data_IF_424699896559
#
_entry.id   IF_424699896559
#
_cell.length_a   1.000
_cell.length_b   1.000
_cell.length_c   1.000
_cell.angle_alpha   90.00
_cell.angle_beta   90.00
_cell.angle_gamma   90.00
#
_symmetry.space_group_name_H-M   'P 1'
#
loop_
_entity.id
_entity.type
_entity.pdbx_description
1 polymer ?
#
# COMPACT_ATOMS: atom_id res chain seq x y z
N UNK A 1 3.58 11.16 11.54
CA UNK A 1 4.08 10.11 10.19
C UNK A 1 3.96 11.34 9.33
N UNK A 2 4.93 11.74 8.51
CA UNK A 2 4.83 12.55 6.89
C UNK A 2 3.72 11.34 6.18
N UNK A 3 2.77 12.14 5.19
CA UNK A 3 2.06 11.33 4.79
C UNK A 3 2.06 12.11 3.15
N UNK A 4 2.25 11.27 2.25
CA UNK A 4 2.41 11.50 0.82
C UNK A 4 2.33 10.53 0.08
N UNK A 5 2.24 10.78 -1.27
CA UNK A 5 1.99 9.93 -2.27
C UNK A 5 2.92 8.13 -2.88
N UNK A 6 2.29 7.70 -3.29
CA UNK A 6 3.84 6.41 -3.40
C UNK A 6 4.43 6.90 -4.40
N UNK A 7 5.51 6.83 -5.21
CA UNK A 7 6.44 7.22 -6.11
C UNK A 7 7.06 5.81 -6.77
N UNK A 8 6.95 5.90 -7.83
CA UNK A 8 7.97 4.81 -8.30
C UNK A 8 9.34 5.13 -9.26
N UNK A 9 9.85 4.63 -8.78
CA UNK A 9 11.31 5.02 -9.33
C UNK A 9 12.32 3.76 -9.79
N UNK A 10 13.11 3.85 -10.63
CA UNK A 10 14.30 2.92 -11.20
C UNK A 10 15.06 2.85 -10.44
N UNK A 11 15.30 1.62 -9.65
CA UNK A 11 16.41 0.99 -8.70
C UNK A 11 17.13 0.05 -9.34
N UNK A 12 18.13 -0.27 -8.73
CA UNK A 12 19.52 -1.08 -9.48
C UNK A 12 18.94 -2.12 -9.68
N UNK A 13 18.45 -2.99 -8.83
CA UNK A 13 17.92 -4.41 -9.02
C UNK A 13 16.58 -4.10 -9.70
N UNK A 14 15.96 -2.68 -10.53
CA UNK A 14 14.73 -2.96 -11.09
C UNK A 14 13.86 -1.76 -10.70
N UNK A 15 12.55 -1.80 -11.00
CA UNK A 15 11.58 -0.44 -10.44
C UNK A 15 11.20 -1.14 -9.07
N UNK A 16 10.88 0.07 -8.59
CA UNK A 16 10.69 -0.03 -7.11
C UNK A 16 9.21 1.34 -6.72
N UNK A 17 8.51 0.85 -5.85
CA UNK A 17 7.64 2.07 -5.42
C UNK A 17 8.50 2.78 -3.69
N UNK A 18 7.88 3.76 -3.60
CA UNK A 18 8.96 4.75 -2.31
C UNK A 18 7.55 5.37 -1.52
N UNK A 19 7.75 5.76 -0.32
CA UNK A 19 7.41 6.34 0.51
C UNK A 19 8.16 7.16 1.48
N UNK A 20 8.04 8.26 1.18
CA UNK A 20 8.70 9.37 1.96
C UNK A 20 9.89 9.09 1.96
N UNK A 21 10.37 9.08 0.32
CA UNK A 21 11.74 8.16 -0.06
C UNK A 21 12.93 6.85 0.90
N UNK A 22 11.60 6.48 1.59
CA UNK A 22 12.18 5.34 1.94
C UNK A 22 11.32 3.75 0.78
N UNK A 23 12.21 2.68 0.35
CA UNK A 23 11.78 1.60 -0.55
C UNK A 23 10.61 0.95 0.17
N UNK A 24 9.63 0.77 -0.82
CA UNK A 24 8.55 -0.36 -0.52
C UNK A 24 9.01 -2.02 -0.91
N UNK A 25 8.55 -3.07 -0.04
CA UNK A 25 8.46 -4.13 -0.72
C UNK A 25 7.04 -4.85 -0.15
N UNK A 26 7.02 -6.17 -1.23
CA UNK A 26 5.57 -6.98 -0.83
C UNK A 26 5.35 -7.62 0.54
N UNK A 27 4.57 -7.18 1.11
CA UNK A 27 3.54 -7.37 2.15
C UNK A 27 4.09 -6.22 3.50
N UNK A 28 4.56 -5.15 2.96
CA UNK A 28 5.10 -3.53 4.09
C UNK A 28 4.22 -3.43 4.38
N UNK A 29 4.09 -3.29 5.49
CA UNK A 29 2.63 -2.21 6.47
C UNK A 29 2.42 -0.86 6.07
N UNK A 30 1.37 -0.42 5.60
CA UNK A 30 1.30 0.73 5.19
C UNK A 30 -0.12 1.25 5.91
N UNK A 31 -0.54 3.01 6.13
CA UNK A 31 -1.88 2.90 5.93
C UNK A 31 -2.11 3.97 4.25
N UNK A 32 -3.55 3.70 4.56
CA UNK A 32 -4.14 4.54 3.09
C UNK A 32 -5.45 5.32 3.83
N UNK A 33 -5.18 6.50 3.52
CA UNK A 33 -6.55 7.90 3.63
C UNK A 33 -7.73 7.35 3.06
N UNK A 34 -8.40 6.87 3.43
CA UNK A 34 -10.32 6.76 3.50
C UNK A 34 -10.53 7.82 3.91
N UNK A 35 -11.92 8.70 3.02
CA UNK A 35 -12.52 9.38 3.84
C UNK A 35 -13.41 9.73 5.43
N UNK A 36 -13.74 8.02 5.83
CA UNK A 36 -13.20 8.54 7.42
C UNK A 36 -12.48 7.94 8.38
N UNK A 37 -11.12 8.03 7.96
CA UNK A 37 -9.83 8.34 8.31
C UNK A 37 -8.55 7.13 7.73
N UNK A 38 -7.47 6.71 8.40
CA UNK A 38 -6.65 5.71 8.11
C UNK A 38 -7.09 4.14 8.34
N UNK A 39 -6.75 3.49 7.02
CA UNK A 39 -7.15 1.85 6.99
C UNK A 39 -5.40 1.21 7.07
N UNK A 40 -5.21 -0.03 7.73
CA UNK A 40 -3.98 -0.60 7.52
C UNK A 40 -3.73 -1.61 6.76
N UNK A 41 -2.96 -1.50 5.88
CA UNK A 41 -2.45 -3.13 5.21
C UNK A 41 -1.35 -3.19 4.78
N UNK A 42 -1.36 -4.24 3.43
CA UNK A 42 0.43 -4.50 3.37
C UNK A 42 0.10 -4.03 1.93
N UNK A 43 1.19 -3.23 1.58
CA UNK A 43 1.35 -3.13 0.35
C UNK A 43 1.56 -4.29 -0.77
N UNK A 44 1.15 -4.36 -1.71
CA UNK A 44 1.70 -5.54 -2.73
C UNK A 44 1.83 -4.95 -4.51
N UNK A 45 2.76 -5.03 -4.93
CA UNK A 45 2.87 -4.92 -5.80
C UNK A 45 4.00 -6.00 -6.94
N UNK A 46 3.33 -6.22 -8.23
CA UNK A 46 3.82 -7.29 -8.92
C UNK A 46 5.58 -7.24 -9.25
N UNK A 47 6.11 -6.06 -9.43
CA UNK A 47 7.19 -5.34 -9.99
C UNK A 47 7.00 -4.97 -11.50
N UNK A 48 5.62 -5.34 -11.94
CA UNK A 48 5.47 -4.84 -13.72
C UNK A 48 5.10 -2.73 -13.51
N UNK A 49 5.34 -2.27 -14.49
CA UNK A 49 5.21 -1.28 -14.70
C UNK A 49 3.78 -1.01 -15.02
N UNK A 50 2.83 -2.10 -15.77
CA UNK A 50 1.80 -2.12 -16.12
C UNK A 50 0.73 -2.43 -15.35
N UNK A 51 1.49 -3.04 -13.95
CA UNK A 51 0.23 -3.22 -12.50
C UNK A 51 0.41 -1.90 -11.86
N UNK A 52 -0.54 -2.10 -11.50
CA UNK A 52 -0.82 -1.06 -10.18
C UNK A 52 -1.18 -1.47 -8.79
N UNK A 53 -0.27 -0.87 -7.90
CA UNK A 53 0.74 -0.98 -6.63
C UNK A 53 -1.34 -1.32 -5.90
N UNK A 54 -1.72 -2.08 -4.83
CA UNK A 54 -2.09 -2.76 -3.66
C UNK A 54 -1.91 -2.22 -2.96
N UNK A 55 -3.23 -2.22 -1.86
CA UNK A 55 -3.05 -2.27 -0.15
C UNK A 55 -4.18 -3.36 -0.36
N UNK A 56 -3.97 -4.46 0.36
CA UNK A 56 -4.42 -5.80 0.97
C UNK A 56 -4.62 -5.83 2.36
N UNK A 57 -5.89 -6.16 3.31
CA UNK A 57 -6.32 -5.92 4.57
C UNK A 57 -7.52 -6.95 4.40
N UNK A 58 -7.05 -7.51 5.86
CA UNK A 58 -8.13 -8.27 6.59
C UNK A 58 -9.15 -8.03 7.50
N UNK A 59 -10.54 -8.20 7.03
CA UNK A 59 -11.81 -7.59 8.37
C UNK A 59 -12.12 -8.61 9.21
N UNK A 60 -11.66 -8.76 10.38
CA UNK A 60 -11.88 -9.55 11.45
C UNK A 60 -13.83 -9.43 11.91
N UNK A 61 -14.18 -11.27 11.59
CA UNK A 61 -15.81 -11.23 11.16
C UNK A 61 -15.81 -11.41 13.10
N UNK A 62 -17.26 -11.15 13.43
CA UNK A 62 -18.02 -12.01 14.69
C UNK A 62 -17.70 -13.20 14.31
N UNK A 63 -17.61 -13.85 15.33
CA UNK A 63 -17.66 -15.55 14.56
C UNK A 63 -16.11 -16.08 14.79
N UNK A 64 -14.68 -15.44 14.64
CA UNK A 64 -13.86 -15.66 14.44
C UNK A 64 -13.31 -16.29 12.90
N UNK A 65 -13.63 -15.70 11.88
CA UNK A 65 -13.40 -15.58 10.56
C UNK A 65 -12.66 -13.94 10.41
N UNK A 66 -11.86 -14.50 9.10
CA UNK A 66 -11.62 -13.23 8.63
C UNK A 66 -12.39 -12.79 6.87
N UNK A 67 -12.45 -11.67 6.71
CA UNK A 67 -12.95 -11.66 4.74
C UNK A 67 -11.57 -10.49 4.26
N UNK A 68 -10.93 -10.95 3.77
CA UNK A 68 -9.38 -10.11 2.66
C UNK A 68 -10.06 -9.29 1.95
N UNK A 69 -9.39 -8.25 1.79
CA UNK A 69 -9.80 -7.36 0.61
C UNK A 69 -8.77 -6.67 -0.12
N UNK A 70 -8.48 -6.42 -1.17
CA UNK A 70 -7.48 -5.62 -1.71
C UNK A 70 -8.20 -4.82 -2.94
N UNK A 71 -7.43 -3.39 -2.19
CA UNK A 71 -7.81 -2.03 -2.93
C UNK A 71 -6.32 -1.85 -3.99
N UNK A 72 -6.87 -1.32 -5.61
CA UNK A 72 -6.19 -0.92 -6.15
C UNK A 72 -5.40 0.41 -5.42
N UNK A 73 -4.25 0.78 -5.03
CA UNK A 73 -4.22 2.35 -4.38
C UNK A 73 -4.41 3.42 -6.13
N UNK A 74 -4.57 4.25 -5.90
CA UNK A 74 -5.05 5.05 -7.17
C UNK A 74 -3.80 5.67 -7.12
N UNK A 75 -3.51 6.48 -8.70
CA UNK A 75 -2.46 7.66 -8.17
C UNK A 75 -3.33 8.56 -7.43
N UNK A 76 -1.95 9.56 -6.98
CA UNK A 76 -2.08 10.82 -6.32
C UNK A 76 -3.05 10.00 -4.46
N UNK A 77 -3.02 8.64 -4.40
CA UNK A 77 -3.58 8.56 -3.11
C UNK A 77 -2.79 8.82 -1.83
N UNK A 78 -3.45 9.51 -1.17
CA UNK A 78 -2.26 9.97 0.16
C UNK A 78 -2.50 8.88 1.46
N UNK A 79 -0.77 8.25 1.38
CA UNK A 79 -0.36 7.15 2.12
C UNK A 79 0.58 7.68 3.40
N UNK A 80 0.88 6.62 4.45
CA UNK A 80 1.68 6.93 5.31
C UNK A 80 2.42 5.57 5.79
N UNK A 81 3.61 5.83 6.44
CA UNK A 81 3.48 4.77 7.62
C UNK A 81 2.76 4.71 8.90
N UNK A 82 2.45 3.18 9.09
CA UNK A 82 1.95 3.17 10.31
C UNK A 82 2.29 3.99 11.50
#
# INVERSE_FOLDING_TARGET
MPSETLELRDGLSGPRYYLASRPLAGGTPIQLCFSGGWVTGRFEWSGDYADRPRMHCSIELCGGGTFDHSFEIPEDAIVRWP
#
